data_IF_008488613947
#
_entry.id   IF_008488613947
#
_cell.length_a   1.000
_cell.length_b   1.000
_cell.length_c   1.000
_cell.angle_alpha   90.00
_cell.angle_beta   90.00
_cell.angle_gamma   90.00
#
_symmetry.space_group_name_H-M   'P 1'
#
loop_
_entity.id
_entity.type
_entity.pdbx_description
1 polymer ?
#
# COMPACT_ATOMS: atom_id res chain seq x y z
N UNK A 1 8.09 -10.09 10.05
CA UNK A 1 7.77 -8.94 9.36
C UNK A 1 7.90 -8.19 10.78
N UNK A 2 8.35 -6.69 10.15
CA UNK A 2 8.24 -5.78 11.34
C UNK A 2 6.76 -5.14 11.99
N UNK A 3 5.47 -5.26 11.01
CA UNK A 3 4.34 -5.24 11.95
C UNK A 3 3.48 -6.37 11.46
N UNK A 4 2.51 -6.71 12.63
CA UNK A 4 1.61 -7.10 12.13
C UNK A 4 0.37 -6.89 11.11
N UNK A 5 -0.01 -5.52 11.11
CA UNK A 5 -0.53 -4.85 10.00
C UNK A 5 -0.08 -3.14 9.46
N UNK A 6 -0.65 -2.51 8.62
CA UNK A 6 -0.46 -1.31 7.90
C UNK A 6 -0.97 -0.50 9.41
N UNK A 7 -2.22 -0.57 9.91
CA UNK A 7 -2.34 -0.68 11.19
C UNK A 7 -1.58 0.04 11.93
N UNK A 8 -0.94 -1.02 12.57
CA UNK A 8 0.44 -1.19 13.56
C UNK A 8 1.46 -0.28 13.51
N UNK A 9 1.53 -0.21 12.03
CA UNK A 9 2.91 0.30 11.25
C UNK A 9 2.63 2.29 11.18
N UNK A 10 1.25 2.33 10.68
CA UNK A 10 0.64 3.95 11.40
C UNK A 10 0.34 4.13 12.58
N UNK A 11 0.28 3.57 13.98
CA UNK A 11 0.22 3.74 14.80
C UNK A 11 1.75 3.53 15.40
N UNK A 12 2.73 3.37 14.83
CA UNK A 12 4.11 3.39 15.07
C UNK A 12 4.23 4.57 15.09
N UNK A 13 4.46 5.04 13.51
CA UNK A 13 4.61 6.31 13.26
C UNK A 13 3.79 7.46 14.43
N UNK A 14 2.76 7.01 15.04
CA UNK A 14 2.32 8.00 15.50
C UNK A 14 2.98 8.32 16.91
N UNK A 15 3.34 6.69 17.44
CA UNK A 15 4.49 6.90 18.47
C UNK A 15 5.16 7.75 18.45
N UNK A 16 6.02 7.50 17.44
CA UNK A 16 7.46 7.66 17.05
C UNK A 16 7.30 9.45 16.77
N UNK A 17 5.94 10.29 16.93
CA UNK A 17 5.94 11.57 16.22
C UNK A 17 6.54 11.86 15.12
N UNK A 18 6.56 10.81 14.07
CA UNK A 18 6.57 10.60 12.90
C UNK A 18 5.11 10.64 11.70
N UNK A 19 4.30 10.89 12.51
CA UNK A 19 2.50 11.06 11.81
C UNK A 19 1.92 12.27 12.36
N UNK A 20 1.30 12.99 11.56
CA UNK A 20 0.49 14.02 11.89
C UNK A 20 -1.29 13.61 11.34
N UNK A 21 -2.31 13.85 12.67
CA UNK A 21 -3.45 13.32 12.46
C UNK A 21 -4.31 14.36 12.27
N UNK A 22 -4.94 14.51 10.83
CA UNK A 22 -5.77 15.61 10.35
C UNK A 22 -7.30 15.43 10.52
N UNK A 23 -7.62 16.21 11.02
CA UNK A 23 -9.02 15.61 11.96
C UNK A 23 -10.63 16.45 11.14
N UNK A 24 -10.07 17.80 10.46
CA UNK A 24 -10.62 18.24 9.69
C UNK A 24 -10.88 17.43 8.44
N UNK A 25 -12.37 17.60 7.57
CA UNK A 25 -12.66 17.43 6.01
C UNK A 25 -11.36 17.84 5.44
N UNK A 26 -10.70 16.92 4.18
CA UNK A 26 -9.88 17.35 3.58
C UNK A 26 -10.33 16.71 2.18
N UNK A 27 -10.30 17.23 1.06
CA UNK A 27 -10.70 16.57 -0.59
C UNK A 27 -9.50 15.42 -0.84
N UNK A 28 -9.80 14.82 -1.46
CA UNK A 28 -9.54 13.42 -1.98
C UNK A 28 -8.90 13.80 -3.84
N UNK A 29 -9.85 15.08 -3.84
CA UNK A 29 -9.69 15.86 -5.09
C UNK A 29 -8.07 16.94 -4.92
N UNK A 30 -7.06 16.69 -5.10
CA UNK A 30 -6.35 17.31 -5.49
C UNK A 30 -5.39 18.21 -3.73
N UNK A 31 -6.39 18.27 -3.25
CA UNK A 31 -6.12 19.29 -1.34
C UNK A 31 -5.26 18.51 -0.64
N UNK A 32 -5.86 16.97 -0.24
CA UNK A 32 -4.63 15.73 0.30
C UNK A 32 -3.39 16.12 -0.42
N UNK A 33 -3.35 15.48 -1.76
CA UNK A 33 -2.06 15.22 -2.66
C UNK A 33 -1.29 16.66 -2.03
N UNK A 34 -1.92 18.19 -2.28
CA UNK A 34 -0.65 19.57 -2.04
C UNK A 34 -0.33 19.21 -0.82
N UNK A 35 -1.13 18.79 0.87
CA UNK A 35 -0.75 18.91 1.74
C UNK A 35 0.58 18.02 1.88
N UNK A 36 0.61 16.58 1.53
CA UNK A 36 1.13 15.38 0.98
C UNK A 36 2.82 15.95 0.39
N UNK A 37 2.21 16.45 -0.53
CA UNK A 37 3.63 17.24 -1.50
C UNK A 37 4.49 18.38 -0.88
N UNK A 38 4.03 19.20 0.23
CA UNK A 38 4.39 19.70 0.93
C UNK A 38 5.44 19.34 2.20
N UNK A 39 4.75 18.18 2.84
CA UNK A 39 6.11 17.28 3.41
C UNK A 39 6.60 16.55 3.54
N UNK A 40 6.58 15.91 1.92
CA UNK A 40 7.55 15.19 1.39
C UNK A 40 8.66 16.35 0.88
N UNK A 41 8.76 17.30 0.54
CA UNK A 41 9.72 18.42 -0.07
C UNK A 41 9.98 18.95 1.05
N UNK A 42 9.67 18.70 2.42
CA UNK A 42 10.42 19.09 3.46
C UNK A 42 11.90 18.76 4.13
N UNK A 43 12.71 19.21 4.45
CA UNK A 43 13.86 18.80 4.95
C UNK A 43 13.60 17.33 5.67
N UNK A 44 14.21 16.26 4.98
CA UNK A 44 13.90 15.24 5.90
C UNK A 44 12.73 14.27 5.53
N UNK A 45 11.96 14.66 4.46
CA UNK A 45 10.82 14.31 3.97
C UNK A 45 9.63 14.62 4.54
N UNK A 46 9.58 16.01 5.42
CA UNK A 46 8.56 16.02 6.66
C UNK A 46 7.89 15.07 7.39
N UNK A 47 6.56 14.81 7.96
CA UNK A 47 6.12 14.15 8.16
C UNK A 47 4.63 13.17 7.64
N UNK A 48 4.60 11.95 8.04
CA UNK A 48 3.11 11.12 7.47
C UNK A 48 1.93 11.77 7.78
N UNK A 49 1.11 11.57 6.92
CA UNK A 49 -0.03 12.25 7.20
C UNK A 49 -1.11 11.52 7.59
N UNK A 50 -2.28 11.14 8.44
CA UNK A 50 -3.58 11.01 8.51
C UNK A 50 -4.87 11.62 8.62
N UNK A 51 -5.10 11.39 7.25
CA UNK A 51 -6.59 11.95 6.93
C UNK A 51 -7.73 11.46 7.53
N UNK A 52 -8.27 11.94 8.93
CA UNK A 52 -9.47 10.94 9.09
C UNK A 52 -10.92 10.85 8.35
N UNK A 53 -11.29 12.40 7.91
CA UNK A 53 -12.02 12.84 7.33
C UNK A 53 -11.97 13.26 6.02
N UNK A 54 -11.18 12.16 4.81
CA UNK A 54 -11.18 12.44 3.67
C UNK A 54 -12.76 12.69 2.87
N UNK A 55 -12.79 13.51 2.22
CA UNK A 55 -13.89 13.55 1.35
C UNK A 55 -13.67 12.77 -0.20
N UNK A 56 -14.76 12.56 -0.99
CA UNK A 56 -14.91 11.93 -2.20
C UNK A 56 -16.34 13.42 -2.76
N UNK A 57 -16.04 13.98 -3.75
CA UNK A 57 -16.67 14.33 -4.43
C UNK A 57 -17.86 15.44 -3.23
N UNK A 58 -17.03 16.06 -2.23
CA UNK A 58 -17.67 16.67 -0.55
C UNK A 58 -18.07 15.68 0.42
N UNK A 59 -18.19 14.50 0.06
CA UNK A 59 -18.86 13.67 1.37
C UNK A 59 -17.83 12.93 1.96
N UNK A 60 -17.81 12.69 3.01
CA UNK A 60 -16.97 12.40 4.18
C UNK A 60 -16.66 10.79 3.39
N UNK A 61 -15.67 10.12 3.76
CA UNK A 61 -15.53 8.63 3.82
C UNK A 61 -15.51 8.38 4.77
N UNK A 62 -16.28 6.99 5.08
CA UNK A 62 -15.59 5.67 6.29
C UNK A 62 -14.37 5.49 6.51
N UNK A 63 -13.72 5.98 5.58
CA UNK A 63 -12.43 5.11 5.60
C UNK A 63 -11.28 6.47 5.82
N UNK A 64 -10.24 6.10 6.61
CA UNK A 64 -9.43 7.42 6.96
C UNK A 64 -8.29 7.31 6.24
N UNK A 65 -7.83 8.31 5.37
CA UNK A 65 -6.57 7.91 4.08
C UNK A 65 -5.23 8.24 4.96
N UNK A 66 -4.34 7.03 5.04
CA UNK A 66 -2.73 7.50 5.45
C UNK A 66 -1.77 7.42 4.29
N UNK A 67 -0.54 9.00 3.77
CA UNK A 67 -0.21 9.22 3.12
C UNK A 67 1.26 9.84 3.27
N UNK A 68 2.23 9.53 2.45
CA UNK A 68 3.57 10.15 2.77
C UNK A 68 4.14 9.20 4.26
N UNK A 69 3.48 7.69 4.57
CA UNK A 69 3.97 6.93 5.67
C UNK A 69 5.30 6.46 5.44
N UNK A 70 6.12 6.14 4.02
CA UNK A 70 7.36 6.29 3.71
C UNK A 70 7.99 7.09 2.91
N UNK A 71 7.97 8.30 3.26
CA UNK A 71 8.63 9.64 2.37
C UNK A 71 9.71 10.02 3.21
N UNK A 72 10.18 9.59 4.31
CA UNK A 72 11.61 9.61 4.95
C UNK A 72 12.82 8.37 4.76
N UNK A 73 13.92 8.43 4.84
CA UNK A 73 14.98 7.82 5.53
C UNK A 73 14.28 6.95 6.51
N UNK A 74 14.18 7.56 7.66
CA UNK A 74 13.73 7.14 9.16
C UNK A 74 12.70 6.52 8.89
N UNK A 75 11.69 6.84 7.87
CA UNK A 75 10.13 6.00 8.30
C UNK A 75 10.01 4.90 7.56
N UNK A 76 11.11 5.10 6.23
CA UNK A 76 11.40 3.68 5.59
C UNK A 76 11.87 2.66 6.58
N UNK A 77 13.23 3.10 7.44
CA UNK A 77 13.74 2.09 7.86
C UNK A 77 13.20 1.92 9.37
N UNK A 78 12.37 2.62 10.04
CA UNK A 78 11.00 1.75 10.42
C UNK A 78 10.06 0.86 10.05
N UNK A 79 9.60 1.01 8.50
CA UNK A 79 8.71 0.21 7.82
C UNK A 79 9.56 -1.47 8.21
N UNK A 80 10.77 -1.36 8.10
CA UNK A 80 11.29 -2.22 8.41
C UNK A 80 11.89 -2.94 9.42
N UNK A 81 11.45 -1.94 10.85
CA UNK A 81 12.27 -2.16 11.52
C UNK A 81 13.78 -2.45 12.14
N UNK A 82 14.18 -1.49 11.43
CA UNK A 82 15.66 -1.34 11.46
C UNK A 82 16.17 0.12 12.05
N UNK A 83 17.39 0.21 12.16
CA UNK A 83 17.74 1.46 12.00
C UNK A 83 18.25 2.69 11.12
N UNK A 84 18.21 2.15 10.25
CA UNK A 84 18.98 2.89 8.81
C UNK A 84 18.14 1.91 7.94
N UNK A 85 18.08 2.56 6.42
CA UNK A 85 17.84 1.70 5.21
C UNK A 85 19.09 0.84 4.96
N UNK A 86 20.24 1.14 5.43
CA UNK A 86 22.05 0.85 5.01
C UNK A 86 21.83 -0.48 5.56
N UNK A 87 21.39 -0.45 6.39
CA UNK A 87 21.85 -1.46 7.40
C UNK A 87 20.82 -2.76 6.97
N UNK A 88 19.83 -2.63 6.46
CA UNK A 88 19.48 -3.56 5.37
C UNK A 88 19.69 -3.60 4.50
N UNK A 89 20.08 -2.29 3.85
CA UNK A 89 20.93 -2.66 2.17
C UNK A 89 22.20 -3.77 2.40
N UNK A 90 22.87 -3.46 3.54
CA UNK A 90 23.73 -4.36 3.56
C UNK A 90 23.84 -5.92 4.19
N UNK A 91 22.52 -6.30 4.44
CA UNK A 91 22.18 -7.26 5.26
C UNK A 91 21.76 -8.34 3.95
N UNK A 92 20.85 -7.51 3.22
CA UNK A 92 20.41 -8.32 1.61
C UNK A 92 21.48 -8.50 0.86
N UNK A 93 22.60 -7.40 0.88
CA UNK A 93 23.63 -7.82 0.25
C UNK A 93 24.46 -9.04 0.35
N UNK A 94 24.85 -9.11 1.85
CA UNK A 94 25.36 -10.07 2.14
C UNK A 94 24.42 -11.39 1.81
N UNK A 95 23.43 -11.59 1.76
CA UNK A 95 22.66 -13.05 1.43
C UNK A 95 22.80 -13.29 -0.15
N UNK A 96 22.82 -12.39 -0.75
CA UNK A 96 22.91 -12.55 -1.77
C UNK A 96 24.50 -13.27 -2.45
N UNK A 97 25.62 -12.24 -1.70
CA UNK A 97 27.01 -13.08 -2.34
C UNK A 97 27.09 -14.50 -1.37
N UNK A 98 26.37 -14.72 -0.90
CA UNK A 98 26.62 -16.07 0.19
C UNK A 98 26.76 -17.48 -1.40
N UNK A 99 28.28 -17.70 -1.08
CA UNK A 99 28.42 -19.31 -2.05
C UNK A 99 28.00 -20.08 -1.43
N UNK A 100 27.80 -20.82 -2.63
CA UNK A 100 27.58 -22.58 -2.21
C UNK A 100 28.42 -23.17 -1.36
N UNK A 101 28.00 -23.78 -0.37
CA UNK A 101 29.08 -24.58 0.54
C UNK A 101 29.71 -25.51 -0.56
N UNK A 102 31.05 -25.65 0.24
CA UNK A 102 32.08 -26.63 -0.74
C UNK A 102 32.35 -27.61 0.48
N UNK A 103 31.78 -27.52 1.55
CA UNK A 103 32.46 -28.06 2.36
C UNK A 103 31.22 -29.37 3.30
N UNK A 104 31.60 -29.76 4.00
CA UNK A 104 30.27 -30.53 4.82
C UNK A 104 30.25 -29.88 6.38
N UNK A 105 31.15 -29.02 6.92
CA UNK A 105 31.41 -28.13 8.10
C UNK A 105 30.75 -27.07 7.53
N UNK A 106 30.88 -26.08 6.29
CA UNK A 106 29.76 -25.25 5.86
C UNK A 106 28.24 -25.51 5.38
N UNK A 107 28.10 -26.65 5.49
CA UNK A 107 26.33 -27.41 5.39
C UNK A 107 25.82 -27.19 6.62
N UNK A 108 26.54 -28.09 7.48
CA UNK A 108 26.07 -27.48 9.29
C UNK A 108 26.09 -26.34 9.71
N UNK A 109 26.69 -24.93 9.31
CA UNK A 109 26.59 -23.83 9.78
C UNK A 109 25.12 -23.15 8.54
N UNK A 110 25.09 -23.97 7.42
CA UNK A 110 24.06 -23.13 6.59
C UNK A 110 23.04 -23.56 7.40
N UNK A 111 22.86 -24.96 7.96
CA UNK A 111 21.32 -25.60 8.59
C UNK A 111 21.07 -24.38 9.85
N UNK A 112 21.94 -23.78 10.47
CA UNK A 112 21.58 -23.03 11.56
C UNK A 112 20.68 -21.78 10.30
N UNK A 113 21.67 -21.09 9.73
CA UNK A 113 21.06 -20.09 9.32
C UNK A 113 20.26 -20.41 8.55
N UNK A 114 19.34 -21.31 8.07
CA UNK A 114 18.00 -21.97 7.04
C UNK A 114 17.13 -21.90 8.35
N UNK A 115 17.20 -22.27 9.19
CA UNK A 115 16.04 -22.11 10.23
C UNK A 115 15.64 -20.29 10.66
N UNK A 116 16.40 -19.54 10.20
CA UNK A 116 16.00 -18.52 10.36
C UNK A 116 15.22 -17.80 9.01
N UNK A 117 16.23 -18.37 8.01
CA UNK A 117 15.26 -18.46 7.11
C UNK A 117 13.68 -18.60 7.05
N UNK A 118 13.07 -19.65 7.85
CA UNK A 118 11.99 -20.75 8.27
C UNK A 118 10.96 -18.97 8.22
N UNK A 119 11.21 -17.91 8.90
CA UNK A 119 10.24 -17.15 8.64
C UNK A 119 9.78 -16.04 7.52
N UNK A 120 10.94 -16.22 6.92
CA UNK A 120 10.55 -15.83 5.51
C UNK A 120 9.50 -16.24 4.60
N UNK A 121 9.05 -17.52 4.84
CA UNK A 121 7.82 -18.02 4.30
C UNK A 121 6.95 -17.43 4.30
N UNK A 122 5.74 -16.98 3.38
CA UNK A 122 3.94 -16.92 4.47
C UNK A 122 3.78 -17.45 4.89
N UNK A 123 3.23 -17.22 5.77
CA UNK A 123 1.96 -18.34 6.12
C UNK A 123 0.61 -18.31 6.10
N UNK A 124 0.33 -19.64 5.43
CA UNK A 124 -1.45 -19.50 4.98
C UNK A 124 -2.28 -19.46 6.15
N UNK A 125 -3.28 -18.71 6.10
CA UNK A 125 -4.02 -18.52 6.82
C UNK A 125 -5.70 -18.77 6.05
N UNK A 126 -6.79 -19.32 7.16
CA UNK A 126 -8.16 -19.51 6.22
C UNK A 126 -8.88 -18.25 6.71
N UNK A 127 -8.64 -17.36 7.86
CA UNK A 127 -9.21 -15.97 7.60
C UNK A 127 -8.22 -15.30 8.09
N UNK A 128 -8.95 -13.85 8.28
CA UNK A 128 -7.99 -12.81 8.97
C UNK A 128 -8.84 -11.12 8.58
N UNK A 129 -8.13 -9.88 9.05
CA UNK A 129 -9.07 -8.93 9.28
C UNK A 129 -9.37 -8.56 7.82
N UNK A 130 -8.68 -8.61 7.31
CA UNK A 130 -8.73 -8.39 5.64
C UNK A 130 -10.12 -9.00 5.13
N UNK A 131 -11.13 -9.87 5.90
CA UNK A 131 -11.98 -10.41 5.28
C UNK A 131 -13.38 -10.12 6.03
N UNK A 132 -13.41 -9.38 6.89
CA UNK A 132 -14.30 -8.64 8.23
C UNK A 132 -15.24 -8.36 7.02
N UNK A 133 -15.13 -7.52 5.97
CA UNK A 133 -16.18 -6.81 5.22
C UNK A 133 -16.09 -7.38 3.49
N UNK A 134 -16.98 -8.43 3.16
CA UNK A 134 -16.66 -9.40 1.85
C UNK A 134 -18.08 -8.16 0.99
N UNK A 135 -17.72 -7.36 0.16
CA UNK A 135 -18.50 -7.13 -1.14
C UNK A 135 -18.10 -8.48 -2.50
N UNK A 136 -19.27 -9.06 -2.49
CA UNK A 136 -19.80 -9.96 -4.20
C UNK A 136 -19.90 -8.89 -5.21
N UNK A 137 -19.48 -8.98 -6.07
CA UNK A 137 -20.40 -8.64 -7.45
C UNK A 137 -21.22 -10.05 -8.26
N UNK A 138 -22.02 -10.30 -8.93
CA UNK A 138 -22.52 -11.15 -9.99
C UNK A 138 -21.17 -10.60 -10.79
N UNK A 139 -20.26 -11.50 -11.40
CA UNK A 139 -19.82 -11.10 -13.16
C UNK A 139 -21.04 -10.52 -14.14
N UNK A 140 -21.02 -9.32 -14.74
CA UNK A 140 -21.62 -9.12 -15.65
C UNK A 140 -21.78 -10.35 -16.49
N UNK A 141 -22.78 -10.44 -17.43
CA UNK A 141 -22.68 -11.63 -18.48
C UNK A 141 -21.59 -10.91 -19.52
N UNK A 142 -20.59 -11.48 -20.18
CA UNK A 142 -19.73 -11.17 -20.71
C UNK A 142 -20.08 -10.13 -21.96
N UNK A 143 -19.82 -8.79 -22.16
CA UNK A 143 -20.51 -7.60 -22.59
C UNK A 143 -20.57 -8.26 -24.55
N UNK A 144 -21.51 -7.83 -25.13
CA UNK A 144 -21.30 -8.01 -26.41
C UNK A 144 -21.54 -6.98 -27.27
N UNK A 145 -22.35 -6.02 -26.58
CA UNK A 145 -22.31 -4.89 -27.30
C UNK A 145 -21.41 -3.97 -27.18
N UNK A 146 -21.14 -2.81 -28.00
CA UNK A 146 -20.12 -2.01 -27.75
C UNK A 146 -20.39 -0.66 -26.94
N UNK A 147 -18.87 -0.61 -26.50
CA UNK A 147 -18.88 0.14 -24.67
C UNK A 147 -19.16 1.21 -25.08
N UNK A 148 -20.59 1.65 -23.88
CA UNK A 148 -20.86 3.06 -23.92
C UNK A 148 -20.01 3.89 -24.28
N UNK A 149 -20.82 5.48 -24.60
CA UNK A 149 -19.50 6.77 -24.40
C UNK A 149 -19.59 6.64 -23.00
N UNK A 150 -17.88 7.12 -22.38
CA UNK A 150 -17.81 7.18 -21.18
C UNK A 150 -18.85 8.58 -20.70
N UNK A 151 -19.08 8.65 -19.31
CA UNK A 151 -19.95 9.66 -18.50
C UNK A 151 -18.95 10.88 -18.58
N UNK A 152 -19.95 11.99 -18.92
CA UNK A 152 -19.31 13.56 -18.74
C UNK A 152 -18.88 13.52 -17.26
N UNK A 153 -17.46 13.85 -17.18
CA UNK A 153 -16.79 13.92 -15.87
C UNK A 153 -17.05 14.92 -15.22
N UNK A 154 -17.68 16.02 -15.94
CA UNK A 154 -18.09 17.51 -15.23
C UNK A 154 -19.75 17.58 -14.52
N UNK A 155 -20.63 16.47 -15.20
CA UNK A 155 -21.80 15.89 -14.13
C UNK A 155 -22.15 14.86 -13.37
N UNK A 156 -21.47 15.29 -11.70
CA UNK A 156 -21.66 14.76 -10.99
C UNK A 156 -22.51 13.32 -10.62
N UNK A 157 -23.63 14.24 -11.12
CA UNK A 157 -25.53 13.64 -11.49
C UNK A 157 -25.56 12.24 -12.34
N UNK A 158 -24.40 11.83 -13.48
CA UNK A 158 -24.13 11.08 -13.83
C UNK A 158 -23.27 9.17 -13.11
N UNK A 159 -22.79 9.46 -11.85
CA UNK A 159 -22.17 8.34 -11.25
C UNK A 159 -23.66 8.18 -9.98
N UNK A 160 -24.42 6.66 -10.93
CA UNK A 160 -25.10 6.04 -9.48
C UNK A 160 -24.12 5.37 -8.56
N UNK A 161 -24.72 5.81 -7.31
CA UNK A 161 -24.06 5.31 -6.18
C UNK A 161 -24.63 4.11 -5.58
N UNK A 162 -25.35 3.30 -6.60
CA UNK A 162 -25.66 1.84 -6.65
C UNK A 162 -25.58 0.83 -7.77
N UNK A 163 -24.27 0.17 -7.89
CA UNK A 163 -24.18 -1.20 -6.76
C UNK A 163 -22.68 -0.41 -6.60
N UNK A 164 -22.18 -1.14 -4.86
CA UNK A 164 -21.00 -0.98 -4.35
C UNK A 164 -20.08 -0.77 -5.65
N UNK A 165 -19.54 0.23 -5.85
CA UNK A 165 -18.15 0.62 -6.71
C UNK A 165 -17.10 1.41 -5.67
N UNK A 166 -15.73 0.96 -6.62
CA UNK A 166 -14.41 2.10 -6.22
C UNK A 166 -14.24 3.27 -5.72
N UNK A 167 -15.43 4.09 -6.67
CA UNK A 167 -15.90 5.20 -6.33
C UNK A 167 -16.33 5.54 -5.00
N UNK A 168 -16.42 4.61 -4.03
CA UNK A 168 -16.73 4.95 -2.76
C UNK A 168 -15.44 4.61 -1.68
N UNK A 169 -14.22 4.60 -2.10
CA UNK A 169 -13.48 4.65 -1.57
C UNK A 169 -12.75 5.79 -1.37
N UNK A 170 -12.10 6.34 -0.81
CA UNK A 170 -11.38 7.85 -1.05
C UNK A 170 -9.69 7.87 -2.06
N UNK A 171 -10.00 7.34 -3.40
CA UNK A 171 -8.76 7.19 -3.77
C UNK A 171 -8.66 9.05 -4.51
N UNK A 172 -7.30 9.18 -4.36
CA UNK A 172 -7.43 10.53 -4.52
C UNK A 172 -7.33 11.07 -6.42
N UNK A 173 -7.57 12.09 -6.72
CA UNK A 173 -7.15 12.52 -7.72
C UNK A 173 -5.74 13.45 -7.40
N UNK A 174 -4.51 13.73 -8.38
CA UNK A 174 -3.24 14.01 -7.54
C UNK A 174 -3.42 14.98 -8.09
N UNK A 175 -3.16 15.31 -9.47
CA UNK A 175 -2.86 16.47 -10.59
C UNK A 175 -4.30 16.84 -11.12
N UNK A 176 -3.93 18.21 -11.20
CA UNK A 176 -5.33 19.27 -11.83
C UNK A 176 -5.64 18.50 -13.53
N UNK A 177 -4.67 18.16 -14.19
CA UNK A 177 -4.40 17.19 -15.34
C UNK A 177 -4.49 15.55 -15.52
N UNK A 178 -5.09 15.11 -14.11
CA UNK A 178 -4.76 13.50 -14.27
C UNK A 178 -6.09 13.10 -14.54
N UNK A 179 -5.90 12.06 -15.66
CA UNK A 179 -7.31 11.82 -16.70
C UNK A 179 -8.00 10.75 -15.40
N UNK A 180 -7.99 10.97 -14.58
CA UNK A 180 -8.97 10.38 -13.30
C UNK A 180 -8.01 10.12 -11.60
N UNK A 181 -9.26 9.09 -10.87
CA UNK A 181 -8.41 9.21 -9.95
C UNK A 181 -7.37 7.70 -9.86
N UNK A 182 -6.73 7.66 -8.91
CA UNK A 182 -5.76 6.61 -8.78
C UNK A 182 -5.29 5.79 -7.43
N UNK A 183 -5.43 4.62 -7.75
CA UNK A 183 -4.84 4.00 -6.58
C UNK A 183 -3.69 3.64 -6.69
N UNK A 184 -2.22 4.35 -5.93
CA UNK A 184 -1.25 4.57 -5.75
C UNK A 184 -0.35 3.81 -5.24
N UNK A 185 -0.77 3.16 -4.15
CA UNK A 185 -0.10 2.38 -3.19
C UNK A 185 -0.25 0.91 -3.47
N UNK A 186 -1.35 0.14 -4.64
CA UNK A 186 -1.60 -1.33 -4.48
C UNK A 186 -0.31 -2.52 -3.96
N UNK A 187 -0.30 -3.14 -4.12
CA UNK A 187 -0.56 -4.94 -3.95
C UNK A 187 -0.69 -5.28 -4.89
N UNK A 188 -0.36 -5.70 -6.16
CA UNK A 188 -0.94 -6.33 -7.07
C UNK A 188 -0.17 -7.77 -7.22
N UNK A 189 -1.42 -8.90 -6.98
CA UNK A 189 -0.92 -10.29 -6.56
C UNK A 189 -1.13 -10.98 -7.83
N UNK A 190 -0.07 -11.72 -8.81
CA UNK A 190 -0.40 -12.13 -9.80
C UNK A 190 0.49 -13.94 -9.12
N UNK A 191 -0.40 -14.80 -10.10
CA UNK A 191 0.42 -16.18 -10.20
C UNK A 191 0.98 -17.08 -11.28
N UNK A 192 1.30 -17.21 -11.59
CA UNK A 192 2.00 -17.70 -13.30
C UNK A 192 1.33 -19.52 -12.97
N UNK A 193 0.52 -19.46 -13.75
CA UNK A 193 -0.34 -20.54 -14.48
C UNK A 193 0.46 -21.74 -14.70
N UNK A 194 1.78 -21.99 -15.00
CA UNK A 194 2.68 -22.91 -15.14
C UNK A 194 3.57 -23.67 -14.23
N UNK A 195 3.91 -22.56 -13.14
CA UNK A 195 4.78 -22.81 -12.29
C UNK A 195 4.24 -22.80 -10.96
N UNK A 196 3.02 -22.19 -11.17
CA UNK A 196 2.16 -21.64 -9.86
C UNK A 196 3.10 -20.91 -8.29
N UNK A 197 4.30 -20.48 -9.39
CA UNK A 197 4.85 -19.11 -8.42
C UNK A 197 4.00 -17.63 -8.28
N UNK A 198 4.17 -16.94 -7.08
CA UNK A 198 3.39 -15.90 -6.62
C UNK A 198 4.55 -14.29 -7.25
N UNK A 199 3.74 -13.40 -7.65
CA UNK A 199 4.40 -12.50 -7.58
C UNK A 199 3.57 -10.92 -6.88
N UNK A 200 4.39 -9.99 -6.04
CA UNK A 200 3.87 -9.03 -5.93
C UNK A 200 4.34 -8.32 -6.51
N UNK A 201 3.38 -7.26 -7.15
CA UNK A 201 3.87 -5.92 -7.86
C UNK A 201 2.98 -4.73 -7.64
N UNK A 202 4.06 -3.28 -7.79
CA UNK A 202 3.18 -2.13 -7.64
C UNK A 202 2.79 -1.54 -8.88
N UNK A 203 1.83 -1.36 -8.96
CA UNK A 203 1.24 -0.84 -10.65
C UNK A 203 0.56 -0.03 -9.98
N UNK A 204 0.06 1.88 -10.53
CA UNK A 204 -0.65 2.77 -10.91
C UNK A 204 -2.13 1.78 -11.00
N UNK A 205 -3.05 1.96 -10.86
CA UNK A 205 -4.78 1.60 -10.90
C UNK A 205 -5.16 3.17 -11.11
#
# INVERSE_FOLDING_TARGET
MAFDSFRDFVQRLDQAGELIRITQPVATELEITELADRQMKSPGGGKALLIEKPTVNGVVSPFPLAINTMGSWKRMALSLNANSVDEVAAELGSLMKAKPPTSLRDTMKLLGQAMDLRHAKPKLVKDGPCKEVIHKFEAPPTRTEPWPKAPDVHQPSAFSLQPSTLLNLPIQKCWPLDGGRFITLPCVVTKDPDTGERNVGMYRI
#
